data_IF_103212187660
#
_entry.id   IF_103212187660
#
_cell.length_a   1.000
_cell.length_b   1.000
_cell.length_c   1.000
_cell.angle_alpha   90.00
_cell.angle_beta   90.00
_cell.angle_gamma   90.00
#
_symmetry.space_group_name_H-M   'P 1'
#
loop_
_entity.id
_entity.type
_entity.pdbx_description
1 polymer ?
#
# COMPACT_ATOMS: atom_id res chain seq x y z
N UNK A 1 -23.49 -4.93 -9.05
CA UNK A 1 -22.49 -5.84 -8.17
C UNK A 1 -23.07 -4.69 -6.66
N UNK A 2 -22.45 -5.37 -5.51
CA UNK A 2 -22.97 -4.84 -3.87
C UNK A 2 -21.66 -3.48 -4.02
N UNK A 3 -22.07 -2.06 -4.11
CA UNK A 3 -21.84 -0.92 -3.64
C UNK A 3 -20.70 -1.39 -2.60
N UNK A 4 -19.32 -0.70 -2.85
CA UNK A 4 -18.41 -0.72 -2.13
C UNK A 4 -17.69 0.35 -1.15
N UNK A 5 -19.07 0.33 0.18
CA UNK A 5 -18.37 1.38 0.86
C UNK A 5 -17.57 1.73 1.70
N UNK A 6 -16.74 1.27 1.94
CA UNK A 6 -15.56 0.83 2.89
C UNK A 6 -14.46 -0.16 2.77
N UNK A 7 -13.87 -0.91 2.37
CA UNK A 7 -13.17 -1.90 2.76
C UNK A 7 -11.49 -1.36 3.21
N UNK A 8 -10.70 -1.96 4.35
CA UNK A 8 -9.38 -2.00 4.05
C UNK A 8 -8.83 -2.90 4.25
N UNK A 9 -7.46 -3.04 4.08
CA UNK A 9 -6.93 -4.01 3.69
C UNK A 9 -4.91 -3.71 4.23
N UNK A 10 -4.24 -4.54 4.82
CA UNK A 10 -2.50 -4.40 4.91
C UNK A 10 -2.13 -5.84 4.60
N UNK A 11 -0.72 -5.63 3.95
CA UNK A 11 0.13 -6.40 3.58
C UNK A 11 1.23 -6.51 4.12
N UNK A 12 2.33 -6.81 4.27
CA UNK A 12 4.08 -7.41 4.83
C UNK A 12 4.27 -8.21 3.87
N UNK A 13 5.20 -7.84 2.80
CA UNK A 13 6.14 -8.72 2.16
C UNK A 13 7.83 -8.86 2.18
N UNK A 14 8.06 -9.46 3.07
CA UNK A 14 9.54 -9.24 3.49
C UNK A 14 10.26 -9.71 2.63
N UNK A 15 11.67 -8.82 2.12
CA UNK A 15 12.53 -8.88 1.57
C UNK A 15 13.50 -10.25 2.22
N UNK A 16 14.84 -10.44 1.55
CA UNK A 16 15.53 -11.03 2.20
C UNK A 16 16.53 -10.44 3.22
N UNK A 17 16.86 -10.88 4.50
CA UNK A 17 17.92 -10.25 5.90
C UNK A 17 18.51 -9.67 4.44
N UNK A 18 18.85 -8.71 5.50
CA UNK A 18 20.11 -6.96 4.90
C UNK A 18 19.24 -6.56 3.82
N UNK A 19 18.22 -6.98 3.12
CA UNK A 19 17.59 -6.41 1.64
C UNK A 19 17.46 -4.75 1.91
N UNK A 20 16.70 -4.17 3.34
CA UNK A 20 15.76 -3.39 3.70
C UNK A 20 14.80 -2.89 2.51
N UNK A 21 14.51 -3.63 1.59
CA UNK A 21 13.39 -3.28 0.95
C UNK A 21 11.92 -3.83 1.38
N UNK A 22 11.63 -4.18 2.24
CA UNK A 22 10.12 -5.13 2.76
C UNK A 22 9.31 -3.84 2.15
N UNK A 23 8.08 -4.14 2.46
CA UNK A 23 7.13 -3.62 2.22
C UNK A 23 5.85 -3.39 2.74
N UNK A 24 5.17 -2.46 3.48
CA UNK A 24 3.91 -2.95 3.98
C UNK A 24 2.80 -1.78 4.09
N UNK A 25 2.34 -1.87 2.63
CA UNK A 25 1.22 -1.17 2.36
C UNK A 25 0.27 -0.93 3.53
N UNK A 26 -0.85 -0.23 3.53
CA UNK A 26 -2.53 -0.10 3.96
C UNK A 26 -3.00 0.78 3.03
N UNK A 27 -4.11 -0.21 2.59
CA UNK A 27 -5.16 0.52 1.67
C UNK A 27 -6.62 0.80 2.19
N UNK A 28 -6.99 2.15 2.18
CA UNK A 28 -8.78 1.94 1.92
C UNK A 28 -9.26 2.16 0.44
N UNK A 29 -9.79 1.51 0.54
CA UNK A 29 -11.01 1.21 -0.68
C UNK A 29 -12.52 1.98 -0.24
N UNK A 30 -12.90 2.80 -1.38
CA UNK A 30 -14.35 2.83 -1.25
C UNK A 30 -14.95 3.93 -2.07
N UNK A 31 -16.61 3.74 -1.98
CA UNK A 31 -17.16 4.85 -2.98
C UNK A 31 -16.43 6.56 -2.81
N UNK A 32 -16.36 7.13 -4.19
CA UNK A 32 -16.32 8.75 -4.21
C UNK A 32 -17.08 9.37 -3.45
N UNK A 33 -18.45 9.06 -3.14
CA UNK A 33 -19.57 9.69 -2.18
C UNK A 33 -19.73 9.01 -0.97
N UNK A 34 -18.71 8.11 -0.66
CA UNK A 34 -18.21 7.52 0.98
C UNK A 34 -17.04 8.04 1.68
N UNK A 35 -16.80 7.94 2.47
CA UNK A 35 -15.61 8.41 3.58
C UNK A 35 -14.46 8.36 3.10
N UNK A 36 -13.96 7.09 2.16
CA UNK A 36 -12.71 7.47 1.60
C UNK A 36 -12.58 8.89 0.63
N UNK A 37 -14.02 8.99 -0.14
CA UNK A 37 -13.79 9.82 -1.46
C UNK A 37 -13.73 11.56 -0.46
N UNK A 38 -14.35 11.62 0.83
CA UNK A 38 -14.25 12.59 1.63
C UNK A 38 -12.72 12.78 1.77
N UNK A 39 -12.17 11.44 2.78
CA UNK A 39 -11.01 11.54 2.93
C UNK A 39 -9.56 12.26 1.93
N UNK A 40 -10.08 11.25 0.56
CA UNK A 40 -9.75 11.52 -0.61
C UNK A 40 -9.35 13.17 -0.99
N UNK A 41 -10.22 14.04 -0.60
CA UNK A 41 -10.68 15.23 -1.10
C UNK A 41 -9.84 15.79 -0.24
N UNK A 42 -10.28 15.66 1.18
CA UNK A 42 -9.56 16.28 2.38
C UNK A 42 -8.06 16.08 2.43
N UNK A 43 -7.02 15.60 1.37
CA UNK A 43 -6.05 15.02 1.02
C UNK A 43 -5.88 16.05 -0.33
N UNK A 44 -5.86 17.37 -1.09
CA UNK A 44 -5.50 17.75 -2.08
C UNK A 44 -4.34 18.72 -1.87
N UNK A 45 -3.79 18.86 -0.54
CA UNK A 45 -2.85 19.47 -0.14
C UNK A 45 -1.71 18.80 0.48
N UNK A 46 -0.96 19.58 0.20
CA UNK A 46 0.74 19.03 0.73
C UNK A 46 0.80 18.91 2.43
N UNK A 47 1.85 18.30 3.10
CA UNK A 47 2.11 18.22 4.07
C UNK A 47 3.70 17.86 4.58
N UNK A 48 4.40 18.99 5.32
CA UNK A 48 5.74 18.67 5.22
C UNK A 48 6.28 17.78 5.60
N UNK A 49 7.32 16.69 5.15
CA UNK A 49 7.69 15.44 5.56
C UNK A 49 6.62 14.26 5.19
N UNK A 50 5.53 14.65 4.78
CA UNK A 50 4.59 13.38 4.11
C UNK A 50 3.68 13.78 2.83
N UNK A 51 4.15 13.79 2.01
CA UNK A 51 3.97 14.51 0.43
C UNK A 51 2.99 13.05 0.12
N UNK A 52 1.73 14.01 -0.56
CA UNK A 52 0.31 13.35 -0.94
C UNK A 52 0.37 13.36 -2.54
N UNK A 53 0.39 12.68 -3.10
CA UNK A 53 0.49 12.50 -4.67
C UNK A 53 -0.40 11.52 -5.10
N UNK A 54 -0.86 11.51 -6.15
CA UNK A 54 -1.66 10.24 -6.72
C UNK A 54 -0.62 9.46 -7.71
N UNK A 55 -1.34 8.16 -7.12
CA UNK A 55 -0.26 7.23 -7.87
C UNK A 55 -0.38 7.40 -9.32
N UNK A 56 0.83 7.23 -10.27
CA UNK A 56 0.59 6.69 -11.46
C UNK A 56 1.62 5.91 -11.82
N UNK A 57 0.88 5.44 -13.07
CA UNK A 57 1.98 4.36 -14.09
C UNK A 57 3.01 4.86 -14.72
N UNK A 58 2.76 5.92 -15.24
CA UNK A 58 3.72 6.76 -15.90
C UNK A 58 3.04 8.40 -15.95
N UNK A 59 4.18 9.33 -16.26
CA UNK A 59 3.37 10.33 -16.67
C UNK A 59 2.41 10.06 -17.66
N UNK A 60 1.37 11.29 -17.36
CA UNK A 60 0.21 11.03 -17.85
C UNK A 60 -0.81 9.70 -17.83
N UNK A 61 -0.30 8.70 -17.32
CA UNK A 61 -0.63 7.63 -16.82
C UNK A 61 -1.48 7.57 -15.82
N UNK A 62 -2.28 8.43 -14.91
CA UNK A 62 -3.29 7.52 -13.40
C UNK A 62 -3.97 6.76 -13.54
N UNK A 63 -3.52 5.78 -12.45
CA UNK A 63 -4.69 4.82 -12.42
C UNK A 63 -6.11 4.99 -12.37
N UNK A 64 -6.48 3.82 -12.61
CA UNK A 64 -8.16 3.59 -11.79
C UNK A 64 -7.97 2.41 -10.81
N UNK A 65 -9.01 2.92 -9.82
CA UNK A 65 -9.51 3.71 -9.30
C UNK A 65 -8.56 4.99 -8.80
N UNK A 66 -9.20 6.20 -8.78
CA UNK A 66 -8.31 7.23 -8.87
C UNK A 66 -7.62 6.83 -7.01
N UNK A 67 -6.64 7.00 -6.93
CA UNK A 67 -5.63 6.65 -6.11
C UNK A 67 -4.23 7.53 -5.51
N UNK A 68 -4.77 7.91 -4.00
CA UNK A 68 -3.76 9.15 -3.26
C UNK A 68 -2.69 8.15 -2.43
N UNK A 69 -1.47 7.98 -2.85
CA UNK A 69 -0.28 7.67 -1.91
C UNK A 69 0.22 8.64 -0.99
N UNK A 70 0.08 8.42 0.43
CA UNK A 70 1.17 8.49 1.11
C UNK A 70 2.35 8.06 1.60
N UNK A 71 3.22 8.54 2.38
CA UNK A 71 4.43 7.54 3.40
C UNK A 71 4.06 7.67 4.63
N UNK A 72 4.02 6.24 5.38
CA UNK A 72 3.99 6.36 6.85
C UNK A 72 5.67 6.62 7.66
N UNK A 73 6.32 6.80 6.59
CA UNK A 73 7.50 7.68 7.35
C UNK A 73 7.78 9.19 6.65
N UNK A 74 8.21 10.09 7.64
CA UNK A 74 8.71 11.45 7.20
C UNK A 74 9.96 11.29 6.13
N UNK A 75 9.33 11.55 5.25
CA UNK A 75 10.35 11.99 3.84
C UNK A 75 11.56 12.60 4.87
N UNK A 76 12.94 12.80 4.51
CA UNK A 76 13.62 13.36 5.05
C UNK A 76 14.93 13.83 4.11
N UNK A 77 15.05 12.94 2.91
CA UNK A 77 16.06 13.04 1.80
C UNK A 77 15.56 12.90 0.07
N UNK A 78 16.17 13.80 -0.78
CA UNK A 78 15.78 13.63 -2.21
C UNK A 78 15.82 12.41 -2.38
N UNK A 79 16.75 11.40 -2.16
CA UNK A 79 16.85 9.95 -2.59
C UNK A 79 15.84 9.26 -1.95
N UNK A 80 15.11 9.64 -1.25
CA UNK A 80 14.04 8.79 -0.95
C UNK A 80 12.45 9.10 -1.23
N UNK A 81 12.62 10.37 -1.84
CA UNK A 81 11.85 11.00 -2.63
C UNK A 81 11.64 10.65 -3.75
N UNK A 82 13.04 10.35 -4.55
CA UNK A 82 13.23 9.73 -5.84
C UNK A 82 12.92 8.07 -5.67
N UNK A 83 12.93 7.21 -4.77
CA UNK A 83 12.75 6.08 -4.93
C UNK A 83 11.28 5.96 -4.62
N UNK A 84 10.48 6.68 -3.50
CA UNK A 84 8.74 7.00 -3.36
C UNK A 84 8.24 6.58 -4.13
N UNK A 85 8.59 8.04 -5.21
CA UNK A 85 7.98 8.41 -6.30
C UNK A 85 8.20 7.61 -7.85
N UNK A 86 9.49 6.92 -7.41
CA UNK A 86 9.84 6.30 -8.99
C UNK A 86 9.03 4.60 -8.95
N UNK A 87 10.52 3.96 -7.91
CA UNK A 87 10.34 2.12 -8.10
C UNK A 87 9.32 2.35 -7.46
N UNK A 88 8.88 2.80 -6.35
CA UNK A 88 7.66 2.33 -5.30
C UNK A 88 6.40 2.68 -6.10
N UNK A 89 6.55 4.13 -6.77
CA UNK A 89 4.83 4.11 -7.05
C UNK A 89 4.60 3.69 -8.32
N UNK A 90 5.55 3.21 -9.46
CA UNK A 90 5.57 2.49 -10.05
C UNK A 90 5.21 1.01 -9.75
N UNK A 91 5.57 0.45 -9.13
CA UNK A 91 5.14 -0.78 -8.31
C UNK A 91 4.01 -0.93 -7.83
N UNK A 92 3.50 -0.11 -7.24
CA UNK A 92 1.85 0.66 -6.68
C UNK A 92 1.19 0.61 -7.89
N UNK A 93 1.62 1.06 -8.84
CA UNK A 93 0.55 1.76 -9.93
C UNK A 93 0.21 0.05 -10.45
N UNK A 94 1.35 -0.45 -10.81
CA UNK A 94 1.29 -2.16 -11.80
C UNK A 94 0.54 -3.02 -10.79
N UNK A 95 0.87 -3.17 -9.25
CA UNK A 95 -0.36 -3.94 -8.90
C UNK A 95 -2.26 -3.27 -9.09
N UNK A 96 -2.29 -1.75 -9.10
CA UNK A 96 -3.49 -1.73 -9.02
C UNK A 96 -3.92 -1.75 -10.19
N UNK A 97 -2.91 -1.72 -11.23
CA UNK A 97 -3.52 -2.32 -12.87
C UNK A 97 -3.96 -3.74 -13.05
N UNK A 98 -3.20 -4.57 -12.63
CA UNK A 98 -2.71 -6.01 -12.29
C UNK A 98 -4.38 -6.06 -11.82
N UNK A 99 -4.69 -5.40 -10.36
CA UNK A 99 -5.94 -6.14 -9.92
C UNK A 99 -7.16 -5.81 -10.83
N UNK A 100 -7.22 -4.67 -11.38
CA UNK A 100 -7.83 -4.65 -12.27
C UNK A 100 -7.99 -5.59 -13.68
N UNK A 101 -7.16 -5.74 -13.97
CA UNK A 101 -6.97 -6.99 -15.12
C UNK A 101 -7.42 -8.42 -14.66
N UNK A 102 -7.05 -8.60 -13.01
CA UNK A 102 -7.73 -9.91 -12.51
C UNK A 102 -8.64 -10.16 -12.17
N UNK A 103 -9.81 -8.96 -11.95
CA UNK A 103 -10.58 -8.79 -11.66
C UNK A 103 -10.89 -8.73 -10.00
N UNK A 104 -9.89 -8.67 -9.60
CA UNK A 104 -9.70 -8.64 -8.28
C UNK A 104 -10.56 -7.12 -7.64
N UNK A 105 -9.96 -6.04 -8.46
CA UNK A 105 -11.05 -4.38 -8.14
C UNK A 105 -12.05 -5.19 -9.23
N UNK A 106 -13.18 -4.39 -8.65
CA UNK A 106 -14.33 -4.78 -9.96
C UNK A 106 -14.30 -3.27 -11.29
N UNK A 107 -13.74 -3.66 -12.35
CA UNK A 107 -13.55 -2.92 -13.59
C UNK A 107 -14.74 -1.58 -13.83
N UNK A 108 -15.89 -2.38 -13.88
CA UNK A 108 -16.82 -1.43 -13.71
C UNK A 108 -17.22 -0.15 -12.86
N UNK A 109 -16.62 -0.35 -11.47
CA UNK A 109 -16.90 0.77 -10.51
C UNK A 109 -15.38 1.38 -10.45
N UNK A 110 -14.38 1.39 -11.56
CA UNK A 110 -12.83 1.99 -11.46
C UNK A 110 -13.17 3.29 -11.25
N UNK A 111 -14.07 3.94 -12.07
CA UNK A 111 -14.52 5.14 -11.94
C UNK A 111 -15.39 6.13 -11.05
N UNK A 112 -16.10 4.82 -9.75
CA UNK A 112 -16.73 5.29 -9.03
C UNK A 112 -16.19 5.12 -7.91
N UNK A 113 -14.78 4.40 -7.58
CA UNK A 113 -14.06 4.01 -6.39
C UNK A 113 -12.81 5.23 -6.18
N UNK A 114 -12.43 5.09 -5.31
CA UNK A 114 -11.39 6.07 -5.14
C UNK A 114 -10.56 5.20 -3.78
N UNK A 115 -9.16 5.25 -3.60
CA UNK A 115 -8.34 4.93 -2.32
C UNK A 115 -7.13 5.64 -1.93
N UNK A 116 -6.83 5.15 -0.84
CA UNK A 116 -5.50 5.89 -0.31
C UNK A 116 -4.75 4.67 0.60
N UNK A 117 -3.48 4.69 -0.73
CA UNK A 117 -2.64 4.01 0.03
C UNK A 117 -1.38 4.77 0.86
N UNK A 118 -1.01 4.05 1.98
CA UNK A 118 -0.36 4.02 3.19
C UNK A 118 1.12 3.67 2.83
N UNK A 119 1.73 4.08 2.19
CA UNK A 119 3.58 3.26 2.05
C UNK A 119 4.10 3.14 2.69
N UNK A 120 5.23 2.44 3.47
CA UNK A 120 5.68 2.29 4.21
C UNK A 120 7.22 1.82 3.24
N UNK A 121 8.49 2.93 3.19
CA UNK A 121 9.95 2.65 2.55
C UNK A 121 10.82 3.11 3.75
N UNK A 122 11.73 1.70 4.17
CA UNK A 122 12.78 1.79 4.71
C UNK A 122 13.61 3.13 5.02
N UNK A 123 13.71 3.58 5.65
CA UNK A 123 14.56 4.99 5.29
C UNK A 123 16.07 4.79 4.58
N UNK A 124 16.86 3.37 5.51
CA UNK A 124 17.63 2.99 4.96
C UNK A 124 18.04 2.92 3.40
N UNK A 125 17.50 2.54 2.45
CA UNK A 125 16.85 2.21 1.34
C UNK A 125 17.77 3.61 0.57
N UNK A 126 17.24 4.82 1.27
CA UNK A 126 17.70 6.15 0.74
C UNK A 126 19.35 6.25 0.36
N UNK A 127 19.60 5.49 1.29
CA UNK A 127 21.11 5.32 1.94
C UNK A 127 22.29 4.47 1.52
N UNK A 128 21.30 3.41 1.16
CA UNK A 128 21.84 1.84 1.09
C UNK A 128 22.54 1.88 -0.77
N UNK A 129 24.59 1.84 -0.69
CA UNK A 129 24.96 2.25 -2.01
C UNK A 129 24.46 1.00 -2.81
N UNK A 130 23.97 -0.25 -2.23
CA UNK A 130 24.23 -1.72 -2.50
C UNK A 130 22.44 -2.38 -2.83
N UNK A 131 21.42 -1.25 -2.77
CA UNK A 131 19.82 -1.05 -2.79
C UNK A 131 19.66 -2.20 -4.13
N UNK A 132 19.19 -3.27 -3.82
CA UNK A 132 18.22 -4.67 -4.86
C UNK A 132 16.95 -3.60 -5.52
N UNK A 133 16.94 -2.66 -6.67
CA UNK A 133 15.98 -2.08 -7.34
C UNK A 133 14.92 -2.94 -7.43
N UNK A 134 15.70 -4.23 -7.98
CA UNK A 134 14.21 -5.13 -8.48
C UNK A 134 13.71 -5.60 -7.37
N UNK A 135 14.03 -6.26 -6.36
CA UNK A 135 13.41 -6.29 -4.76
C UNK A 135 12.71 -5.36 -4.23
N UNK A 136 12.83 -4.37 -4.53
CA UNK A 136 12.47 -3.13 -3.80
C UNK A 136 10.62 -3.02 -4.78
N UNK A 137 10.83 -3.23 -6.26
CA UNK A 137 9.57 -3.45 -6.99
C UNK A 137 9.06 -4.51 -6.67
N UNK A 138 9.47 -5.63 -6.71
CA UNK A 138 9.00 -6.72 -6.09
C UNK A 138 8.06 -6.78 -5.09
N UNK A 139 8.55 -5.89 -3.86
CA UNK A 139 7.67 -6.27 -2.53
C UNK A 139 6.74 -5.37 -2.46
N UNK A 140 6.80 -4.28 -3.13
CA UNK A 140 5.84 -2.77 -3.21
C UNK A 140 4.25 -3.27 -4.62
N UNK A 141 4.93 -4.02 -5.36
CA UNK A 141 4.28 -4.67 -5.94
C UNK A 141 3.50 -6.05 -5.34
N UNK A 142 3.87 -6.79 -5.08
CA UNK A 142 2.92 -7.94 -4.44
C UNK A 142 2.57 -7.61 -3.16
N UNK A 143 2.95 -6.90 -2.18
CA UNK A 143 2.76 -6.13 -0.94
C UNK A 143 1.17 -5.42 -1.11
N UNK A 144 0.88 -4.36 -2.65
CA UNK A 144 -0.09 -4.07 -2.73
C UNK A 144 -1.19 -4.29 -3.27
N UNK A 145 -0.34 -5.31 -3.96
CA UNK A 145 -1.62 -6.60 -4.23
C UNK A 145 -2.06 -7.03 -3.39
N UNK A 146 -1.35 -7.81 -2.68
CA UNK A 146 -2.08 -8.63 -1.68
C UNK A 146 -2.75 -7.81 -0.70
N UNK A 147 -2.47 -6.57 -0.23
CA UNK A 147 -3.19 -5.30 0.74
C UNK A 147 -4.66 -4.93 -0.03
N UNK A 148 -4.64 -4.58 -1.44
CA UNK A 148 -5.84 -4.59 -2.11
C UNK A 148 -6.81 -6.25 -2.43
N UNK A 149 -6.74 -7.39 -2.42
CA UNK A 149 -6.89 -8.40 -2.82
C UNK A 149 -7.34 -8.65 -1.22
N UNK A 150 -7.32 -8.70 -0.02
CA UNK A 150 -7.60 -8.63 1.14
C UNK A 150 -9.02 -7.83 1.53
N UNK A 151 -8.22 -6.87 1.08
CA UNK A 151 -9.35 -5.63 1.42
C UNK A 151 -10.84 -6.00 0.74
N UNK A 152 -10.56 -6.60 -0.51
CA UNK A 152 -11.44 -6.50 -1.21
C UNK A 152 -12.43 -8.09 -1.18
N UNK A 153 -11.67 -8.82 0.16
CA UNK A 153 -12.13 -10.30 0.60
C UNK A 153 -12.41 -9.75 2.19
N UNK A 154 -12.40 -9.23 2.53
CA UNK A 154 -12.25 -8.90 3.89
C UNK A 154 -11.77 -9.52 5.07
N UNK A 155 -10.17 -10.22 4.45
CA UNK A 155 -9.44 -10.59 5.01
C UNK A 155 -8.24 -9.99 5.81
N UNK A 156 -7.79 -10.65 6.74
CA UNK A 156 -8.51 -11.61 7.72
C UNK A 156 -9.74 -11.43 8.57
N UNK A 157 -10.78 -12.60 8.57
CA UNK A 157 -12.27 -12.16 9.28
C UNK A 157 -11.54 -12.31 11.34
N UNK A 158 -12.48 -11.46 11.34
CA UNK A 158 -12.72 -11.47 12.89
C UNK A 158 -12.34 -13.18 14.12
N UNK A 159 -13.26 -14.09 12.99
CA UNK A 159 -12.87 -15.43 13.58
C UNK A 159 -11.63 -16.12 12.87
N UNK A 160 -11.17 -15.77 12.23
CA UNK A 160 -9.50 -16.31 11.61
C UNK A 160 -8.80 -15.67 12.79
N UNK A 161 -8.91 -14.04 12.98
CA UNK A 161 -7.84 -13.75 14.11
C UNK A 161 -8.42 -14.21 15.21
N UNK A 162 -9.34 -14.49 15.93
CA UNK A 162 -9.37 -15.17 16.79
C UNK A 162 -8.79 -16.78 17.42
N UNK A 163 -9.36 -17.52 16.68
CA UNK A 163 -8.27 -18.42 16.13
C UNK A 163 -7.33 -18.82 16.22
N UNK A 164 -6.68 -17.57 15.12
CA UNK A 164 -5.02 -18.10 15.23
C UNK A 164 -4.49 -16.76 16.68
N UNK A 165 -4.92 -16.32 17.31
CA UNK A 165 -4.26 -15.28 18.32
C UNK A 165 -3.12 -15.66 18.96
N UNK A 166 -3.14 -16.91 19.34
CA UNK A 166 -2.21 -17.44 20.41
C UNK A 166 -1.40 -18.36 19.64
N UNK A 167 -1.22 -18.55 18.13
CA UNK A 167 -0.22 -19.09 17.39
C UNK A 167 0.10 -18.81 16.21
N UNK A 168 -0.40 -17.58 16.28
CA UNK A 168 0.17 -16.00 15.38
C UNK A 168 0.57 -15.34 16.74
N UNK A 169 2.19 -14.59 16.32
CA UNK A 169 2.85 -13.81 17.37
C UNK A 169 2.94 -12.60 16.00
N UNK A 170 3.24 -11.23 16.79
CA UNK A 170 3.64 -10.42 16.40
C UNK A 170 5.78 -10.39 16.54
N UNK A 171 6.04 -10.29 15.32
CA UNK A 171 7.37 -10.67 15.52
C UNK A 171 8.32 -9.85 16.89
N UNK A 172 7.93 -8.33 17.33
CA UNK A 172 8.31 -7.91 17.86
C UNK A 172 7.97 -8.09 19.08
N UNK A 173 7.45 -9.16 19.78
CA UNK A 173 7.15 -9.99 20.90
C UNK A 173 8.05 -10.99 20.94
N UNK A 174 8.95 -11.70 20.05
CA UNK A 174 9.98 -12.52 20.75
C UNK A 174 10.81 -12.46 21.37
N UNK A 175 10.37 -13.23 22.80
CA UNK A 175 11.60 -13.06 23.65
C UNK A 175 10.67 -12.08 25.02
N UNK A 176 9.62 -11.40 24.38
CA UNK A 176 9.08 -10.65 25.41
C UNK A 176 8.27 -11.12 26.32
N UNK A 177 7.13 -12.58 25.59
CA UNK A 177 5.68 -12.57 26.21
C UNK A 177 6.46 -14.30 26.60
N UNK A 178 7.68 -14.64 26.45
CA UNK A 178 7.71 -15.87 27.27
C UNK A 178 8.21 -16.10 28.70
N UNK A 179 7.33 -16.38 29.27
CA UNK A 179 7.51 -16.77 30.84
C UNK A 179 8.69 -18.26 31.22
#
# INVERSE_FOLDING_TARGET
>A
MSEIWLRTGEATVFAADGQFTDAMPEVMIGDVRGPVGHAFAGMAGQVAGHPRMFVIRDCNQMVRPATMMTTKMTVSSEAYVELLGGIVQAATGDAIVDCLAEGILPKEQADTLCMIIMIWLDQRCADDPNLDRRDLYRTNYEATKLAIARAMKGEPTATQLIANRKSISHYALEGVLDA
#
